data_IF_764426541047
#
_entry.id   IF_764426541047
#
_cell.length_a   1.000
_cell.length_b   1.000
_cell.length_c   1.000
_cell.angle_alpha   90.00
_cell.angle_beta   90.00
_cell.angle_gamma   90.00
#
_symmetry.space_group_name_H-M   'P 1'
#
loop_
_entity.id
_entity.type
_entity.pdbx_description
1 polymer ?
#
# COMPACT_ATOMS: atom_id res chain seq x y z
N UNK A 1 -2.39 38.68 -15.86
CA UNK A 1 -2.21 38.05 -14.77
C UNK A 1 -3.50 36.81 -14.47
N UNK A 2 -4.32 36.88 -15.81
CA UNK A 2 -5.02 35.52 -16.01
C UNK A 2 -4.21 34.36 -16.59
N UNK A 3 -3.31 34.71 -17.08
CA UNK A 3 -2.56 33.32 -17.35
C UNK A 3 -1.70 32.36 -16.24
N UNK A 4 -1.13 33.53 -15.47
CA UNK A 4 -0.58 33.00 -13.65
C UNK A 4 -1.51 31.98 -13.23
N UNK A 5 -3.06 32.62 -13.22
CA UNK A 5 -4.41 31.63 -12.27
C UNK A 5 -4.39 30.01 -13.12
N UNK A 6 -4.70 30.39 -14.64
CA UNK A 6 -4.92 29.24 -15.14
C UNK A 6 -3.79 28.12 -14.91
N UNK A 7 -2.18 28.05 -15.18
CA UNK A 7 -1.22 27.75 -14.37
C UNK A 7 -1.17 26.96 -13.21
N UNK A 8 -1.59 28.03 -12.16
CA UNK A 8 -1.87 26.86 -10.68
C UNK A 8 -2.53 26.09 -10.84
N UNK A 9 -3.83 26.67 -11.43
CA UNK A 9 -5.15 25.64 -11.39
C UNK A 9 -5.02 24.56 -11.81
N UNK A 10 -3.96 24.31 -12.71
CA UNK A 10 -3.78 22.94 -13.40
C UNK A 10 -2.65 22.09 -12.52
N UNK A 11 -2.08 23.14 -11.95
CA UNK A 11 -0.81 22.09 -11.04
C UNK A 11 -1.48 21.50 -9.52
N UNK A 12 -2.66 22.22 -9.50
CA UNK A 12 -3.37 21.62 -8.20
C UNK A 12 -4.31 20.55 -8.80
N UNK A 13 -5.11 20.81 -9.74
CA UNK A 13 -5.51 19.53 -10.47
C UNK A 13 -4.56 18.27 -10.49
N UNK A 14 -3.70 18.35 -11.11
CA UNK A 14 -2.68 17.49 -11.02
C UNK A 14 -1.96 16.77 -9.72
N UNK A 15 -1.61 17.56 -8.83
CA UNK A 15 -1.31 17.07 -7.17
C UNK A 15 -2.91 16.20 -6.77
N UNK A 16 -4.27 16.57 -6.99
CA UNK A 16 -5.57 16.26 -6.39
C UNK A 16 -5.58 14.93 -7.16
N UNK A 17 -5.36 14.71 -8.39
CA UNK A 17 -5.31 13.47 -9.31
C UNK A 17 -4.35 12.39 -8.62
N UNK A 18 -3.33 12.78 -8.16
CA UNK A 18 -2.16 12.47 -7.84
C UNK A 18 -2.46 11.50 -6.30
N UNK A 19 -3.16 12.92 -5.14
CA UNK A 19 -4.25 11.96 -4.39
C UNK A 19 -5.09 10.93 -4.62
N UNK A 20 -6.06 11.29 -5.33
CA UNK A 20 -6.52 10.25 -5.92
C UNK A 20 -6.01 8.96 -5.93
N UNK A 21 -5.45 9.28 -7.23
CA UNK A 21 -4.52 7.70 -7.70
C UNK A 21 -4.06 6.95 -6.61
N UNK A 22 -3.52 7.57 -5.48
CA UNK A 22 -2.89 7.04 -4.22
C UNK A 22 -3.99 6.16 -3.53
N UNK A 23 -5.08 7.19 -3.16
CA UNK A 23 -6.43 6.51 -2.84
C UNK A 23 -6.61 5.05 -3.48
N UNK A 24 -7.18 5.22 -4.55
CA UNK A 24 -7.24 4.24 -5.49
C UNK A 24 -6.30 3.10 -5.50
N UNK A 25 -5.04 3.34 -5.48
CA UNK A 25 -4.46 2.27 -5.41
C UNK A 25 -4.01 1.58 -4.60
N UNK A 26 -4.41 2.41 -3.14
CA UNK A 26 -4.47 1.44 -1.64
C UNK A 26 -5.61 0.90 -1.57
N UNK A 27 -6.62 1.03 -1.99
CA UNK A 27 -7.93 0.37 -2.22
C UNK A 27 -7.86 -1.16 -2.80
N UNK A 28 -7.18 -0.56 -4.48
CA UNK A 28 -7.18 -2.37 -5.04
C UNK A 28 -5.93 -2.75 -4.53
N UNK A 29 -4.95 -2.57 -4.02
CA UNK A 29 -3.95 -3.53 -3.10
C UNK A 29 -4.51 -4.14 -1.96
N UNK A 30 -4.84 -3.47 -0.95
CA UNK A 30 -5.88 -3.96 -0.11
C UNK A 30 -6.97 -4.97 -0.45
N UNK A 31 -7.69 -4.86 -1.57
CA UNK A 31 -8.59 -5.93 -2.56
C UNK A 31 -7.58 -7.01 -2.16
N UNK A 32 -6.08 -6.96 -2.90
CA UNK A 32 -5.71 -7.97 -3.62
C UNK A 32 -5.01 -8.61 -2.53
N UNK A 33 -4.77 -8.21 -1.12
CA UNK A 33 -4.44 -8.23 0.09
C UNK A 33 -5.38 -9.38 0.74
N UNK A 34 -6.84 -9.10 0.61
CA UNK A 34 -8.01 -9.56 1.45
C UNK A 34 -8.04 -11.28 0.23
N UNK A 35 -7.96 -10.37 -0.36
CA UNK A 35 -8.40 -11.77 -1.67
C UNK A 35 -7.35 -12.77 -1.37
N UNK A 36 -5.79 -12.77 -1.12
CA UNK A 36 -5.20 -13.75 -1.13
C UNK A 36 -5.50 -14.39 0.70
N UNK A 37 -4.83 -13.39 1.89
CA UNK A 37 -5.45 -13.72 2.49
C UNK A 37 -7.21 -15.03 2.45
N UNK A 38 -7.60 -14.36 1.86
CA UNK A 38 -8.78 -15.39 1.39
C UNK A 38 -8.71 -16.46 0.87
N UNK A 39 -7.76 -16.39 -0.12
CA UNK A 39 -7.32 -18.03 -0.66
C UNK A 39 -6.24 -18.58 0.05
N UNK A 40 -5.38 -18.06 1.03
CA UNK A 40 -5.01 -18.86 1.89
C UNK A 40 -5.82 -19.42 3.29
N UNK A 41 -7.24 -19.07 3.36
CA UNK A 41 -7.64 -19.26 4.88
C UNK A 41 -7.33 -18.43 5.72
N UNK A 42 -6.65 -17.33 5.81
CA UNK A 42 -6.45 -16.29 6.25
C UNK A 42 -7.13 -15.70 7.61
N UNK A 43 -7.45 -15.09 8.50
CA UNK A 43 -8.55 -13.96 9.15
C UNK A 43 -8.50 -12.97 8.53
N UNK A 44 -9.48 -12.36 7.78
CA UNK A 44 -9.67 -11.24 7.32
C UNK A 44 -8.95 -9.76 8.03
N UNK A 45 -8.26 -9.32 7.12
CA UNK A 45 -7.27 -7.86 7.52
C UNK A 45 -5.98 -8.49 9.00
N UNK A 46 -5.46 -9.83 8.59
CA UNK A 46 -4.46 -10.28 9.47
C UNK A 46 -3.43 -9.22 8.90
N UNK A 47 -3.02 -8.70 7.99
CA UNK A 47 -1.76 -8.01 7.36
C UNK A 47 -1.92 -6.76 8.21
N UNK A 48 -3.45 -6.09 7.74
CA UNK A 48 -3.39 -4.90 8.63
C UNK A 48 -3.54 -4.76 10.17
N UNK A 49 -3.64 -5.87 11.16
CA UNK A 49 -3.84 -6.46 12.13
C UNK A 49 -2.77 -6.33 12.76
N UNK A 50 -1.60 -6.82 12.35
CA UNK A 50 -0.35 -6.79 12.09
C UNK A 50 0.33 -5.63 12.10
N UNK A 51 0.35 -4.82 11.34
CA UNK A 51 0.45 -4.03 11.19
C UNK A 51 0.19 -2.72 12.30
N UNK A 52 -1.43 -2.29 12.89
CA UNK A 52 -1.90 -2.15 14.20
C UNK A 52 -0.99 -2.20 14.83
N UNK A 53 -0.59 -3.57 15.34
CA UNK A 53 0.31 -3.92 16.36
C UNK A 53 1.40 -3.14 16.73
N UNK A 54 2.02 -3.45 15.40
CA UNK A 54 3.17 -3.15 15.29
C UNK A 54 3.60 -1.61 15.34
N UNK A 55 2.42 -0.82 15.15
CA UNK A 55 2.18 0.85 15.40
C UNK A 55 1.97 0.98 16.97
N UNK A 56 1.98 -0.48 18.31
CA UNK A 56 1.45 0.10 19.11
C UNK A 56 -0.27 -0.10 19.72
N UNK A 57 -1.27 -0.29 18.70
CA UNK A 57 -2.37 -0.15 18.91
C UNK A 57 -2.70 -1.44 19.18
N UNK A 58 -3.79 -1.68 20.42
CA UNK A 58 -3.89 -3.03 20.74
C UNK A 58 -5.92 -2.99 20.27
N UNK A 59 -6.03 -4.30 20.49
CA UNK A 59 -7.76 -4.75 20.16
C UNK A 59 -8.84 -3.63 20.64
N UNK A 60 -9.86 -3.12 20.13
CA UNK A 60 -10.69 -3.29 18.57
C UNK A 60 -9.44 -2.49 17.49
N UNK A 61 -9.04 -1.93 18.21
CA UNK A 61 -8.55 -0.79 17.06
C UNK A 61 -7.32 -1.04 16.05
N UNK A 62 -6.68 -2.01 16.29
CA UNK A 62 -5.44 -2.27 15.89
C UNK A 62 -5.42 -2.54 14.02
N UNK A 63 -6.83 -3.42 13.84
CA UNK A 63 -7.03 -3.30 12.65
C UNK A 63 -7.42 -2.64 11.56
N UNK A 64 -8.59 -1.37 11.88
CA UNK A 64 -8.92 -0.08 11.47
C UNK A 64 -7.58 0.86 11.46
N UNK A 65 -6.61 0.76 12.63
CA UNK A 65 -5.43 1.63 12.64
C UNK A 65 -4.85 1.35 11.30
N UNK A 66 -4.11 -0.03 11.40
CA UNK A 66 -3.69 -0.34 10.24
C UNK A 66 -3.81 -0.42 9.13
N UNK A 67 -4.88 -0.41 8.20
CA UNK A 67 -5.81 -0.20 7.56
C UNK A 67 -5.71 1.16 7.12
N UNK A 68 -5.98 2.12 8.46
CA UNK A 68 -6.29 3.82 8.13
C UNK A 68 -4.73 3.99 7.56
N UNK A 69 -3.64 3.48 8.49
CA UNK A 69 -2.39 3.72 7.78
C UNK A 69 -1.73 3.33 6.42
N UNK A 70 -2.52 2.44 6.47
CA UNK A 70 -1.73 1.99 4.56
C UNK A 70 -2.33 2.81 3.69
N UNK A 71 -3.73 3.32 3.81
CA UNK A 71 -4.93 4.22 2.71
C UNK A 71 -4.14 5.42 2.99
N UNK A 72 -3.20 5.91 4.83
CA UNK A 72 -2.84 7.32 4.13
C UNK A 72 -1.32 7.26 3.74
N UNK A 73 -0.47 6.06 4.09
CA UNK A 73 0.76 6.26 3.13
C UNK A 73 0.93 6.41 1.58
N UNK A 74 0.02 5.53 1.03
CA UNK A 74 -0.50 5.20 -0.35
C UNK A 74 -0.98 6.71 -0.76
N UNK A 75 -1.80 7.14 -0.47
CA UNK A 75 -2.24 9.02 -0.45
C UNK A 75 -1.20 9.77 -0.44
N UNK A 76 0.02 9.76 0.16
CA UNK A 76 0.64 10.79 0.16
C UNK A 76 1.88 10.06 -0.69
N UNK A 77 1.54 8.76 -0.65
CA UNK A 77 2.73 8.48 -1.98
C UNK A 77 1.91 9.19 -3.18
N UNK A 78 0.95 9.21 -3.52
CA UNK A 78 0.09 9.96 -5.00
C UNK A 78 0.56 10.90 -4.64
N UNK A 79 0.53 12.15 -3.88
CA UNK A 79 1.00 13.08 -3.59
C UNK A 79 2.58 13.55 -4.15
N UNK A 80 3.30 12.54 -3.72
CA UNK A 80 5.05 12.77 -3.52
C UNK A 80 4.93 12.33 -5.23
N UNK A 81 4.47 11.36 -6.01
CA UNK A 81 4.62 10.98 -7.17
C UNK A 81 4.39 11.88 -8.37
N UNK A 82 3.08 12.33 -7.68
CA UNK A 82 2.25 13.88 -8.53
C UNK A 82 3.34 15.34 -9.00
N UNK A 83 4.31 15.36 -7.37
CA UNK A 83 5.12 16.56 -7.37
C UNK A 83 6.00 16.73 -8.18
N UNK A 84 7.00 15.97 -8.98
CA UNK A 84 7.55 15.86 -10.27
C UNK A 84 6.87 16.45 -11.50
N UNK A 85 5.69 15.78 -11.39
CA UNK A 85 4.95 16.23 -12.68
C UNK A 85 4.46 18.11 -12.64
N UNK A 86 4.49 18.28 -11.43
CA UNK A 86 4.02 19.99 -11.18
C UNK A 86 5.14 20.51 -11.56
N UNK A 87 6.33 20.55 -10.77
CA UNK A 87 7.41 21.00 -11.10
C UNK A 87 8.20 21.22 -11.95
N UNK A 88 8.25 19.98 -12.83
CA UNK A 88 9.41 19.60 -13.81
C UNK A 88 8.37 19.65 -15.07
N UNK A 89 8.37 20.64 -16.12
CA UNK A 89 7.58 21.51 -17.26
C UNK A 89 7.85 20.13 -18.53
N UNK A 90 8.76 19.55 -18.66
CA UNK A 90 9.44 18.32 -19.27
C UNK A 90 8.50 16.94 -19.00
N UNK A 91 7.95 16.88 -17.64
CA UNK A 91 7.61 15.71 -17.20
C UNK A 91 5.94 15.86 -17.56
N UNK A 92 5.35 16.77 -17.29
CA UNK A 92 4.38 16.94 -17.45
C UNK A 92 3.65 17.21 -18.83
N UNK A 93 4.76 17.78 -19.72
CA UNK A 93 4.76 17.44 -20.78
C UNK A 93 4.86 15.55 -21.71
N UNK A 94 5.46 15.09 -21.26
CA UNK A 94 5.90 13.97 -21.73
C UNK A 94 4.53 12.58 -20.94
N UNK A 95 4.12 13.22 -20.02
CA UNK A 95 3.06 12.34 -19.46
C UNK A 95 1.86 12.78 -19.84
N UNK A 96 1.68 13.53 -21.07
CA UNK A 96 0.13 14.19 -21.62
C UNK A 96 0.02 12.64 -22.59
N UNK A 97 1.30 11.77 -22.94
CA UNK A 97 1.23 10.43 -23.66
C UNK A 97 0.83 9.66 -22.97
N UNK A 98 -0.35 8.85 -22.90
CA UNK A 98 -0.99 7.49 -22.23
C UNK A 98 0.07 6.53 -21.74
N UNK A 99 0.54 6.27 -22.84
CA UNK A 99 1.80 5.01 -22.78
C UNK A 99 2.84 5.85 -21.73
N UNK A 100 3.29 6.90 -21.78
CA UNK A 100 4.34 7.51 -21.14
C UNK A 100 4.02 7.49 -19.63
N UNK A 101 2.43 7.99 -19.47
CA UNK A 101 1.77 8.47 -18.32
C UNK A 101 1.96 6.83 -17.87
N UNK A 102 1.90 5.68 -18.18
CA UNK A 102 1.40 4.28 -17.97
C UNK A 102 2.72 3.41 -17.34
N UNK A 103 3.88 3.80 -18.36
CA UNK A 103 4.97 3.67 -18.18
C UNK A 103 5.47 4.14 -16.73
N UNK A 104 5.42 5.22 -16.48
CA UNK A 104 5.54 6.42 -15.64
C UNK A 104 5.28 6.07 -13.90
N UNK A 105 3.72 5.53 -14.11
CA UNK A 105 2.70 4.49 -13.32
C UNK A 105 3.70 3.48 -13.04
N UNK A 106 3.88 2.47 -13.66
CA UNK A 106 4.35 1.29 -13.33
C UNK A 106 5.90 1.40 -12.56
N UNK A 107 7.06 2.42 -12.67
CA UNK A 107 8.06 2.73 -12.68
C UNK A 107 7.88 3.26 -10.95
N UNK A 108 7.22 4.12 -10.71
CA UNK A 108 6.15 4.95 -9.36
C UNK A 108 5.63 3.70 -8.37
N UNK A 109 5.34 2.41 -9.05
CA UNK A 109 4.72 1.56 -8.32
C UNK A 109 5.78 0.47 -7.54
N UNK A 110 6.57 0.27 -8.98
CA UNK A 110 7.69 -1.00 -8.47
C UNK A 110 8.66 -0.39 -7.54
N UNK A 111 8.88 1.01 -7.53
CA UNK A 111 9.73 1.91 -6.53
C UNK A 111 9.27 2.44 -5.70
N UNK A 112 7.90 2.08 -4.99
CA UNK A 112 7.30 2.08 -4.25
C UNK A 112 7.05 0.61 -3.52
N UNK A 113 7.00 -0.23 -4.33
CA UNK A 113 7.26 -1.76 -3.57
C UNK A 113 8.32 -2.06 -3.13
N UNK A 114 9.52 -1.82 -3.78
CA UNK A 114 11.09 -2.37 -3.09
C UNK A 114 11.01 -1.11 -2.30
N UNK A 115 10.67 -0.04 -1.59
CA UNK A 115 11.22 0.84 -1.10
C UNK A 115 10.52 0.51 0.40
N UNK A 116 9.25 1.07 0.15
CA UNK A 116 8.24 0.93 0.96
C UNK A 116 7.48 -0.77 1.67
N UNK A 117 7.24 -1.71 0.45
CA UNK A 117 6.28 -2.93 0.73
C UNK A 117 7.49 -3.58 1.30
N UNK A 118 8.25 -4.16 0.58
CA UNK A 118 9.85 -5.17 1.32
C UNK A 118 10.26 -4.82 2.12
N UNK A 119 10.76 -3.34 2.74
CA UNK A 119 11.03 -3.46 4.24
C UNK A 119 9.90 -3.38 5.65
N UNK A 120 8.69 -2.81 5.00
CA UNK A 120 8.02 -3.09 5.69
C UNK A 120 7.61 -4.64 6.73
N UNK A 121 7.21 -5.54 5.00
CA UNK A 121 6.81 -7.19 4.80
C UNK A 121 8.11 -7.82 5.76
N UNK A 122 9.32 -7.60 5.65
CA UNK A 122 10.52 -8.39 6.35
C UNK A 122 10.74 -7.50 7.79
N UNK A 123 10.95 -6.90 7.86
CA UNK A 123 11.03 -5.81 8.80
C UNK A 123 10.46 -5.32 9.82
N UNK A 124 8.89 -5.34 9.47
CA UNK A 124 8.09 -5.26 10.74
C UNK A 124 7.02 -6.27 10.59
N UNK A 125 6.75 -6.63 9.31
CA UNK A 125 5.48 -7.52 10.07
C UNK A 125 6.00 -8.94 10.03
N UNK A 126 7.01 -9.33 9.37
CA UNK A 126 7.49 -10.74 9.88
C UNK A 126 7.66 -10.74 11.39
N UNK A 127 8.75 -10.33 11.52
CA UNK A 127 9.42 -9.54 13.37
C UNK A 127 8.36 -10.09 14.20
N UNK A 128 7.06 -9.38 13.79
CA UNK A 128 5.98 -8.72 14.83
C UNK A 128 4.93 -10.00 14.96
N UNK A 129 5.04 -10.98 13.69
CA UNK A 129 4.19 -11.87 13.40
C UNK A 129 5.46 -13.31 14.21
N UNK A 130 6.54 -13.25 14.08
CA UNK A 130 7.14 -14.35 15.13
C UNK A 130 7.10 -14.31 16.41
N UNK A 131 6.73 -12.72 17.41
CA UNK A 131 6.59 -12.49 18.43
C UNK A 131 5.32 -12.21 18.85
N UNK A 132 4.48 -12.85 17.76
CA UNK A 132 2.80 -13.02 18.19
C UNK A 132 2.51 -13.81 19.26
N UNK A 133 2.14 -13.72 19.96
CA UNK A 133 1.76 -15.21 21.40
C UNK A 133 0.06 -15.29 21.44
N UNK A 134 -0.49 -14.40 20.48
CA UNK A 134 -2.39 -14.59 20.83
C UNK A 134 -2.13 -15.61 19.89
N UNK A 135 -3.53 -16.47 20.03
CA UNK A 135 -4.43 -17.39 19.74
C UNK A 135 -5.17 -16.93 18.52
N UNK A 136 -4.31 -16.92 17.17
CA UNK A 136 -4.99 -16.97 15.60
C UNK A 136 -6.11 -17.55 15.05
N UNK A 137 -7.08 -17.85 15.18
CA UNK A 137 -7.84 -19.12 14.47
C UNK A 137 -8.42 -18.39 12.90
N UNK A 138 -7.96 -19.71 12.22
CA UNK A 138 -8.14 -19.51 10.78
C UNK A 138 -9.87 -19.35 10.45
N UNK A 139 -10.17 -19.47 9.10
CA UNK A 139 -11.53 -19.03 9.20
C UNK A 139 -12.45 -20.50 8.90
N UNK A 140 -12.00 -21.70 9.43
CA UNK A 140 -12.39 -22.88 10.47
C UNK A 140 -12.12 -23.12 11.13
N UNK A 141 -11.96 -21.98 12.29
CA UNK A 141 -11.56 -22.19 13.43
C UNK A 141 -10.52 -23.22 13.91
N UNK A 142 -9.48 -23.60 13.39
CA UNK A 142 -8.43 -24.17 13.75
C UNK A 142 -7.83 -22.74 13.97
N UNK A 143 -7.27 -23.34 15.02
CA UNK A 143 -5.81 -22.40 15.59
C UNK A 143 -4.62 -22.89 14.66
N UNK A 144 -3.88 -21.72 14.17
CA UNK A 144 -2.84 -21.35 13.15
C UNK A 144 -1.91 -21.23 14.45
N UNK A 145 -0.93 -22.67 14.38
CA UNK A 145 0.24 -22.37 14.98
C UNK A 145 1.60 -22.65 14.74
N UNK A 146 1.53 -22.45 13.15
CA UNK A 146 2.75 -21.89 12.50
C UNK A 146 2.33 -20.63 11.46
N UNK A 147 1.61 -19.65 12.21
CA UNK A 147 1.39 -18.44 11.31
C UNK A 147 2.67 -17.68 10.49
N UNK A 148 3.86 -17.84 11.72
CA UNK A 148 4.78 -16.84 11.21
C UNK A 148 5.30 -17.67 9.51
N UNK A 149 5.33 -19.18 9.39
CA UNK A 149 5.86 -19.91 8.54
C UNK A 149 4.83 -20.19 7.29
N UNK A 150 3.46 -19.79 7.52
CA UNK A 150 2.79 -19.44 6.70
C UNK A 150 2.12 -18.22 5.77
N UNK A 151 2.84 -17.23 6.62
CA UNK A 151 2.73 -15.80 6.49
C UNK A 151 3.97 -15.32 5.64
N UNK A 152 5.08 -16.05 5.89
CA UNK A 152 6.28 -15.99 4.94
C UNK A 152 5.93 -16.61 3.75
N UNK A 153 5.65 -18.03 3.48
CA UNK A 153 4.58 -18.17 2.35
C UNK A 153 4.31 -17.24 1.26
N UNK A 154 3.31 -16.32 2.24
CA UNK A 154 2.49 -15.47 1.86
C UNK A 154 3.21 -14.51 1.49
N UNK A 155 4.15 -13.96 1.65
CA UNK A 155 5.10 -12.67 1.38
C UNK A 155 5.84 -13.70 0.43
N UNK A 156 6.24 -14.66 0.29
CA UNK A 156 7.58 -15.49 -0.80
C UNK A 156 6.59 -15.29 -2.17
N UNK A 157 5.05 -16.18 -1.87
CA UNK A 157 3.78 -16.29 -3.17
C UNK A 157 4.02 -14.55 -3.87
N UNK A 158 3.87 -13.75 -2.81
CA UNK A 158 3.26 -12.45 -3.33
C UNK A 158 4.64 -11.82 -3.94
N UNK A 159 5.73 -12.13 -3.61
CA UNK A 159 7.13 -11.49 -4.06
C UNK A 159 7.08 -12.55 -5.37
N UNK A 160 6.81 -13.78 -5.62
CA UNK A 160 7.12 -14.96 -6.50
C UNK A 160 5.73 -14.79 -7.87
N UNK A 161 4.95 -14.16 -7.98
CA UNK A 161 3.75 -13.77 -8.52
C UNK A 161 3.80 -12.50 -9.45
N UNK A 162 5.30 -11.78 -9.17
CA UNK A 162 5.31 -10.95 -9.77
C UNK A 162 6.49 -11.01 -10.76
#
# INVERSE_FOLDING_TARGET
>A
MQDASIQVRDKVKVLAFGLLAGLISTLVVSGLIFAGEALMNYPHGLFYLIIGYSLGFGEPDALGMGMAMHILTGVLIGLVASTPVVTVGRLFRALSNFNTALIYGIIVGVLVWLIFFLPVSYMIVMPTLEGYNGIVSDRSGRILTDLNLSFAKVIYYAIGLH
#
